data_IF_152370893807
#
_entry.id   IF_152370893807
#
_cell.length_a   1.000
_cell.length_b   1.000
_cell.length_c   1.000
_cell.angle_alpha   90.00
_cell.angle_beta   90.00
_cell.angle_gamma   90.00
#
_symmetry.space_group_name_H-M   'P 1'
#
loop_
_entity.id
_entity.type
_entity.pdbx_description
1 polymer ?
#
# COMPACT_ATOMS: atom_id res chain seq x y z
N UNK A 1 -8.56 -26.63 0.83
CA UNK A 1 -9.71 -25.51 0.90
C UNK A 1 -8.92 -23.99 0.63
N UNK A 2 -8.42 -23.79 2.41
CA UNK A 2 -8.10 -22.57 2.50
C UNK A 2 -6.93 -22.01 1.70
N UNK A 3 -5.79 -22.91 1.01
CA UNK A 3 -5.17 -22.91 -0.25
C UNK A 3 -5.60 -22.50 -1.35
N UNK A 4 -6.57 -22.57 -1.95
CA UNK A 4 -7.10 -22.72 -3.70
C UNK A 4 -7.88 -21.61 -3.60
N UNK A 5 -8.59 -20.82 -1.78
CA UNK A 5 -9.21 -19.57 -2.00
C UNK A 5 -8.29 -18.64 -1.94
N UNK A 6 -7.36 -18.44 -0.93
CA UNK A 6 -5.77 -17.58 -1.29
C UNK A 6 -5.34 -17.49 -2.62
N UNK A 7 -5.29 -18.20 -2.92
CA UNK A 7 -4.56 -18.36 -4.90
C UNK A 7 -5.83 -17.55 -5.33
N UNK A 8 -6.78 -17.99 -5.17
CA UNK A 8 -8.00 -18.02 -6.08
C UNK A 8 -8.25 -16.18 -5.88
N UNK A 9 -7.96 -15.77 -4.52
CA UNK A 9 -8.56 -14.92 -4.24
C UNK A 9 -7.51 -13.52 -4.87
N UNK A 10 -6.10 -13.83 -4.44
CA UNK A 10 -4.77 -12.82 -5.19
C UNK A 10 -5.18 -12.61 -6.69
N UNK A 11 -5.74 -14.10 -7.25
CA UNK A 11 -5.65 -13.76 -8.67
C UNK A 11 -6.76 -12.57 -8.87
N UNK A 12 -7.95 -12.94 -8.54
CA UNK A 12 -9.23 -12.23 -8.75
C UNK A 12 -8.79 -10.67 -8.42
N UNK A 13 -8.24 -10.78 -7.07
CA UNK A 13 -7.62 -9.47 -6.70
C UNK A 13 -7.19 -8.47 -7.75
N UNK A 14 -5.86 -9.02 -8.17
CA UNK A 14 -5.12 -8.78 -9.28
C UNK A 14 -5.87 -8.15 -10.49
N UNK A 15 -6.49 -8.96 -10.88
CA UNK A 15 -7.40 -9.20 -12.17
C UNK A 15 -8.60 -7.87 -11.72
N UNK A 16 -8.72 -6.97 -11.27
CA UNK A 16 -9.63 -6.25 -10.30
C UNK A 16 -8.57 -5.15 -10.41
N UNK A 17 -7.53 -4.86 -10.48
CA UNK A 17 -6.63 -3.92 -10.55
C UNK A 17 -6.39 -3.31 -8.94
N UNK A 18 -6.73 -4.16 -7.82
CA UNK A 18 -6.60 -3.80 -6.76
C UNK A 18 -5.94 -4.01 -5.50
N UNK A 19 -4.76 -3.39 -5.17
CA UNK A 19 -4.19 -3.41 -4.35
C UNK A 19 -4.43 -4.34 -2.87
N UNK A 20 -3.66 -5.17 -2.19
CA UNK A 20 -3.59 -5.23 -0.45
C UNK A 20 -3.88 -4.44 0.10
N UNK A 21 -3.22 -3.05 0.04
CA UNK A 21 -3.81 -1.73 1.12
C UNK A 21 -5.10 -1.26 0.65
N UNK A 22 -5.62 -1.24 -0.13
CA UNK A 22 -6.89 -0.87 -1.37
C UNK A 22 -8.11 -2.27 -0.09
N UNK A 23 -7.34 -3.30 -0.60
CA UNK A 23 -8.63 -4.22 0.28
C UNK A 23 -8.39 -4.41 1.76
N UNK A 24 -7.53 -3.94 2.45
CA UNK A 24 -7.78 -3.77 3.89
C UNK A 24 -8.45 -2.35 4.25
N UNK A 25 -8.39 -1.61 3.25
CA UNK A 25 -9.04 0.47 3.52
C UNK A 25 -10.52 0.15 3.26
N UNK A 26 -11.01 -0.90 1.85
CA UNK A 26 -12.43 -1.11 1.88
C UNK A 26 -12.87 -2.15 2.85
N UNK A 27 -12.68 -3.13 3.15
CA UNK A 27 -12.97 -3.79 4.53
C UNK A 27 -12.94 -2.81 5.62
N UNK A 28 -12.27 -2.00 6.01
CA UNK A 28 -13.30 -0.97 6.85
C UNK A 28 -14.59 -0.33 6.65
N UNK A 29 -14.79 -0.43 5.35
CA UNK A 29 -15.99 0.19 5.39
C UNK A 29 -17.30 -0.51 5.03
N UNK A 30 -16.94 -1.59 5.27
CA UNK A 30 -17.79 -2.85 4.98
C UNK A 30 -18.59 -2.57 6.94
N UNK A 31 -18.05 -2.15 8.16
CA UNK A 31 -18.75 -2.37 9.06
C UNK A 31 -19.23 -3.57 9.49
N UNK A 32 -18.29 -4.80 9.18
CA UNK A 32 -18.43 -5.96 9.91
C UNK A 32 -18.60 -6.22 11.35
N UNK A 33 -19.23 -6.48 12.13
CA UNK A 33 -18.84 -6.71 14.07
C UNK A 33 -17.60 -7.48 13.93
N UNK A 34 -16.58 -6.65 14.38
CA UNK A 34 -15.86 -7.40 15.25
C UNK A 34 -14.23 -7.89 14.04
N UNK A 35 -14.54 -7.23 12.70
CA UNK A 35 -13.19 -7.28 12.04
C UNK A 35 -13.16 -5.59 11.53
N UNK A 36 -11.70 -5.27 12.16
CA UNK A 36 -10.95 -4.14 12.43
C UNK A 36 -10.60 -3.43 11.19
N UNK A 37 -9.71 -3.00 10.24
CA UNK A 37 -9.13 -2.08 9.47
C UNK A 37 -7.99 -3.40 9.62
N UNK A 38 -8.28 -3.96 8.16
CA UNK A 38 -7.19 -4.69 7.91
C UNK A 38 -5.74 -4.25 7.24
N UNK A 39 -4.90 -4.68 7.81
CA UNK A 39 -3.94 -4.11 7.27
C UNK A 39 -3.31 -4.40 5.67
N UNK A 40 -2.45 -4.20 4.97
CA UNK A 40 -1.82 -4.42 3.73
C UNK A 40 -0.72 -5.66 4.00
N UNK A 41 0.00 -5.52 5.30
CA UNK A 41 0.55 -7.18 5.80
C UNK A 41 -0.17 -8.16 6.01
N UNK A 42 -1.62 -7.61 6.68
CA UNK A 42 -2.82 -8.68 6.68
C UNK A 42 -2.74 -9.73 6.15
N UNK A 43 -2.97 -8.93 4.37
CA UNK A 43 -3.75 -9.00 3.31
C UNK A 43 -2.40 -10.30 2.56
N UNK A 44 -1.34 -9.33 2.55
CA UNK A 44 -0.07 -10.31 2.00
C UNK A 44 0.21 -11.48 3.06
N UNK A 45 -0.14 -11.51 4.71
CA UNK A 45 0.33 -13.27 4.50
C UNK A 45 -0.76 -13.61 4.94
N UNK A 46 -1.77 -13.11 4.64
CA UNK A 46 -3.15 -14.44 4.17
C UNK A 46 -3.28 -15.05 2.72
N UNK A 47 -2.98 -14.29 1.81
CA UNK A 47 -1.80 -14.78 0.20
C UNK A 47 -1.08 -15.24 0.20
N UNK A 48 -0.25 -15.53 1.44
CA UNK A 48 1.22 -16.33 1.44
C UNK A 48 0.97 -17.50 2.34
N UNK A 49 -0.10 -17.44 3.00
CA UNK A 49 -0.40 -18.49 3.98
C UNK A 49 0.54 -18.90 4.86
N UNK A 50 1.14 -17.36 5.55
CA UNK A 50 1.98 -17.10 7.04
C UNK A 50 1.06 -16.30 7.91
N UNK A 51 -0.54 -16.86 7.90
CA UNK A 51 -0.90 -16.45 9.24
C UNK A 51 -1.24 -18.60 9.68
N UNK A 52 -1.65 -18.15 11.35
CA UNK A 52 -1.80 -19.10 11.78
C UNK A 52 -3.67 -19.85 11.22
N UNK A 53 -3.70 -20.98 11.14
CA UNK A 53 -4.78 -21.93 10.67
C UNK A 53 -6.25 -21.38 11.38
N UNK A 54 -6.35 -20.77 12.40
CA UNK A 54 -7.43 -20.06 12.97
C UNK A 54 -7.81 -18.77 12.57
N UNK A 55 -6.68 -17.96 12.09
CA UNK A 55 -6.81 -16.76 11.52
C UNK A 55 -7.17 -16.78 10.29
N UNK A 56 -6.96 -17.81 9.09
CA UNK A 56 -7.17 -18.08 7.84
C UNK A 56 -8.69 -18.45 7.90
N UNK A 57 -8.81 -18.89 8.54
CA UNK A 57 -10.35 -19.40 8.47
C UNK A 57 -11.47 -18.24 8.83
N UNK A 58 -10.72 -17.51 10.03
CA UNK A 58 -11.78 -16.43 10.07
C UNK A 58 -11.93 -15.33 9.51
N UNK A 59 -10.55 -15.02 8.92
CA UNK A 59 -10.33 -14.16 7.74
C UNK A 59 -11.50 -14.94 6.20
N UNK A 60 -11.38 -15.71 6.01
CA UNK A 60 -12.03 -16.39 4.87
C UNK A 60 -13.00 -15.67 4.71
N UNK A 61 -14.45 -15.82 5.27
CA UNK A 61 -15.45 -15.61 5.01
C UNK A 61 -15.79 -14.09 4.69
N UNK A 62 -14.85 -13.10 5.45
CA UNK A 62 -14.37 -12.05 5.10
C UNK A 62 -14.50 -11.32 3.86
N UNK A 63 -13.33 -11.52 3.43
CA UNK A 63 -12.63 -11.63 2.12
C UNK A 63 -13.27 -12.30 1.06
N UNK A 64 -13.89 -12.97 1.13
CA UNK A 64 -14.93 -14.06 0.33
C UNK A 64 -16.02 -12.86 0.17
N UNK A 65 -16.68 -12.28 1.15
CA UNK A 65 -17.96 -11.22 1.05
C UNK A 65 -17.33 -10.14 0.49
N UNK A 66 -16.04 -9.42 0.71
CA UNK A 66 -15.34 -8.50 0.21
C UNK A 66 -15.01 -8.71 -1.58
N UNK A 67 -14.85 -9.98 -2.01
CA UNK A 67 -14.61 -10.26 -3.57
C UNK A 67 -15.55 -10.33 -4.27
N UNK A 68 -16.58 -10.48 -3.73
CA UNK A 68 -18.10 -10.92 -4.57
C UNK A 68 -18.50 -9.73 -4.48
N UNK A 69 -18.50 -9.08 -3.40
CA UNK A 69 -18.92 -7.00 -3.92
C UNK A 69 -18.44 -6.66 -4.98
N UNK A 70 -16.97 -6.66 -4.68
CA UNK A 70 -16.19 -6.07 -5.61
C UNK A 70 -16.10 -6.66 -7.09
N UNK A 71 -16.67 -7.79 -7.24
CA UNK A 71 -16.53 -8.55 -8.49
C UNK A 71 -18.25 -8.08 -9.25
N UNK A 72 -18.81 -7.33 -8.26
CA UNK A 72 -20.85 -7.46 -8.42
C UNK A 72 -20.21 -5.71 -8.84
N UNK A 73 -19.75 -5.28 -8.46
CA UNK A 73 -19.38 -3.68 -8.80
C UNK A 73 -18.91 -3.18 -10.30
N UNK A 74 -17.97 -3.95 -10.19
CA UNK A 74 -16.75 -3.99 -11.70
C UNK A 74 -18.05 -4.67 -12.51
N UNK A 75 -18.55 -5.70 -12.63
CA UNK A 75 -19.45 -6.08 -13.80
C UNK A 75 -20.54 -4.97 -13.98
N UNK A 76 -21.41 -4.27 -12.83
CA UNK A 76 -21.84 -3.13 -13.31
C UNK A 76 -21.66 -2.14 -14.05
N UNK A 77 -20.34 -1.58 -13.63
CA UNK A 77 -19.22 -0.49 -14.23
C UNK A 77 -19.29 -1.02 -15.81
N UNK A 78 -19.17 -2.25 -15.84
CA UNK A 78 -18.75 -2.69 -17.35
C UNK A 78 -20.34 -2.57 -18.44
N UNK A 79 -21.58 -2.90 -17.57
CA UNK A 79 -23.02 -3.15 -18.37
C UNK A 79 -23.23 -1.36 -18.46
N UNK A 80 -22.67 -0.66 -17.87
CA UNK A 80 -23.41 0.83 -18.32
C UNK A 80 -21.85 1.55 -18.57
N UNK A 81 -22.35 2.19 -19.60
CA UNK A 81 -21.28 2.84 -20.66
C UNK A 81 -21.35 4.31 -19.86
N UNK A 82 -21.51 5.15 -18.36
CA UNK A 82 -22.01 6.32 -18.37
C UNK A 82 -20.72 7.09 -18.83
N UNK A 83 -20.41 8.44 -19.83
CA UNK A 83 -19.47 9.33 -19.90
C UNK A 83 -19.71 10.04 -18.81
N UNK A 84 -18.42 10.31 -18.12
CA UNK A 84 -18.27 11.19 -17.82
C UNK A 84 -16.78 11.51 -16.58
N UNK A 85 -15.57 11.74 -16.64
CA UNK A 85 -14.88 12.75 -16.39
C UNK A 85 -14.37 12.60 -14.99
N UNK A 86 -12.73 12.23 -15.43
CA UNK A 86 -11.71 12.67 -13.83
C UNK A 86 -11.69 12.26 -12.39
N UNK A 87 -10.82 11.27 -12.37
CA UNK A 87 -10.46 11.05 -10.67
C UNK A 87 -9.26 9.95 -10.67
N UNK A 88 -8.51 9.59 -10.87
CA UNK A 88 -7.57 8.72 -10.47
C UNK A 88 -6.03 9.07 -10.72
N UNK A 89 -5.73 10.03 -10.73
CA UNK A 89 -4.41 10.32 -11.19
C UNK A 89 -3.31 9.60 -9.67
N UNK A 90 -3.22 8.50 -9.49
CA UNK A 90 -2.33 7.23 -9.24
C UNK A 90 -1.01 8.30 -8.48
N UNK A 91 -0.80 8.57 -7.56
CA UNK A 91 0.84 9.05 -7.42
C UNK A 91 2.06 8.15 -7.96
N UNK A 92 2.18 8.73 -9.26
CA UNK A 92 3.44 7.81 -9.43
C UNK A 92 4.75 7.95 -8.48
N UNK A 93 5.01 6.71 -7.53
CA UNK A 93 6.43 6.78 -7.32
C UNK A 93 7.39 7.45 -8.39
N UNK A 94 8.31 8.17 -6.96
CA UNK A 94 9.12 8.85 -7.29
C UNK A 94 10.81 8.19 -7.39
N UNK A 95 11.60 7.39 -8.43
CA UNK A 95 12.57 6.34 -8.11
C UNK A 95 13.96 7.80 -7.92
N UNK A 96 14.59 7.74 -7.14
CA UNK A 96 16.22 8.67 -6.31
C UNK A 96 17.23 8.05 -7.41
N UNK A 97 18.18 8.68 -8.15
CA UNK A 97 18.48 7.66 -9.02
C UNK A 97 19.73 7.47 -7.76
N UNK A 98 21.06 6.97 -8.11
CA UNK A 98 22.11 6.14 -7.59
C UNK A 98 22.86 7.40 -6.65
N UNK A 99 23.40 8.36 -7.38
CA UNK A 99 23.92 9.73 -7.24
C UNK A 99 23.09 10.47 -6.06
N UNK A 100 21.89 11.18 -6.43
CA UNK A 100 20.98 11.55 -5.07
C UNK A 100 21.31 10.83 -4.15
N UNK A 101 21.05 9.78 -3.91
CA UNK A 101 20.81 8.27 -2.76
C UNK A 101 22.35 8.38 -1.98
N UNK A 102 23.17 8.30 -2.96
CA UNK A 102 24.72 8.51 -2.03
C UNK A 102 24.63 10.04 -1.27
N UNK A 103 24.30 10.95 -1.93
CA UNK A 103 24.16 12.54 -1.56
C UNK A 103 23.46 12.34 0.07
N UNK A 104 21.78 11.99 -0.02
CA UNK A 104 21.13 11.86 0.86
C UNK A 104 21.59 10.91 2.12
N UNK A 105 22.48 10.01 1.95
CA UNK A 105 22.97 8.93 2.65
C UNK A 105 24.27 9.73 3.48
N UNK A 106 25.34 10.68 2.62
CA UNK A 106 25.94 11.71 3.30
C UNK A 106 25.52 12.49 4.61
N UNK A 107 24.71 13.32 3.82
CA UNK A 107 23.69 14.18 4.85
C UNK A 107 22.55 13.88 5.65
N UNK A 108 22.51 12.55 5.89
CA UNK A 108 22.33 11.45 6.56
C UNK A 108 23.24 11.21 7.97
N UNK A 109 23.72 10.73 7.14
CA UNK A 109 25.38 10.50 8.54
C UNK A 109 25.62 11.71 9.17
N UNK A 110 25.78 13.05 8.42
CA UNK A 110 25.85 14.28 9.50
C UNK A 110 24.72 14.41 10.31
N UNK A 111 23.46 14.55 10.25
CA UNK A 111 22.45 14.86 10.60
C UNK A 111 21.22 13.93 10.26
N UNK A 112 21.12 13.03 11.30
CA UNK A 112 19.88 11.92 10.83
C UNK A 112 18.43 12.90 10.82
N UNK A 113 18.06 13.93 11.51
CA UNK A 113 17.01 14.65 12.01
C UNK A 113 17.17 15.89 11.06
N UNK A 114 17.03 16.57 10.19
CA UNK A 114 17.41 17.49 9.58
C UNK A 114 15.71 18.44 9.79
N UNK A 115 16.10 20.05 10.22
CA UNK A 115 14.95 20.93 10.22
C UNK A 115 14.06 21.02 8.69
N UNK A 116 12.89 21.52 8.92
CA UNK A 116 12.25 21.77 7.57
C UNK A 116 12.85 22.15 6.51
N UNK A 117 13.78 23.21 7.15
CA UNK A 117 14.44 24.21 6.16
C UNK A 117 15.73 23.96 5.49
N UNK A 118 16.84 22.95 6.20
CA UNK A 118 17.55 22.08 5.98
C UNK A 118 17.23 21.12 4.80
N UNK A 119 15.98 20.42 4.90
CA UNK A 119 15.33 19.61 4.11
C UNK A 119 14.82 19.81 2.59
N UNK A 120 14.31 21.65 2.78
CA UNK A 120 14.27 22.26 1.46
C UNK A 120 15.41 22.36 0.64
N UNK A 121 16.73 23.01 1.30
CA UNK A 121 18.02 23.19 0.94
C UNK A 121 18.55 21.87 0.29
N UNK A 122 18.45 20.85 0.62
CA UNK A 122 18.85 19.47 0.14
C UNK A 122 17.73 18.93 -0.92
N UNK A 123 16.30 19.34 -0.99
CA UNK A 123 15.77 18.96 -2.08
C UNK A 123 15.97 20.00 -3.19
N UNK A 124 16.19 21.41 -3.01
CA UNK A 124 17.08 22.12 -3.93
C UNK A 124 17.88 21.56 -4.58
N UNK A 125 19.39 21.08 -3.77
CA UNK A 125 20.49 21.19 -4.45
C UNK A 125 20.65 19.47 -4.84
N UNK A 126 19.59 18.54 -4.87
CA UNK A 126 19.11 17.69 -5.57
C UNK A 126 18.07 17.43 -6.52
N UNK A 127 17.63 18.77 -6.88
CA UNK A 127 16.47 18.80 -7.81
C UNK A 127 15.65 18.00 -7.14
N UNK A 128 15.20 17.45 -6.08
CA UNK A 128 14.03 16.56 -5.49
C UNK A 128 13.45 17.30 -4.99
N UNK A 129 11.74 16.61 -4.97
CA UNK A 129 10.56 17.20 -4.38
C UNK A 129 10.86 17.23 -2.59
N UNK A 130 10.73 18.46 -2.33
CA UNK A 130 10.85 18.14 -0.47
C UNK A 130 10.25 17.36 0.17
N UNK A 131 9.09 16.84 -0.22
CA UNK A 131 8.13 15.73 0.28
C UNK A 131 9.24 14.32 -0.02
N UNK A 132 9.88 14.46 -1.14
CA UNK A 132 10.68 12.94 -1.39
C UNK A 132 11.47 12.89 -0.02
N UNK A 133 12.17 13.95 -0.03
CA UNK A 133 13.69 14.23 0.90
C UNK A 133 13.20 13.79 2.14
N UNK A 134 12.12 14.57 2.69
CA UNK A 134 11.63 14.29 3.73
C UNK A 134 10.98 12.79 3.92
N UNK A 135 10.62 12.04 3.09
CA UNK A 135 9.96 10.86 3.23
C UNK A 135 11.18 9.81 3.32
N UNK A 136 12.30 9.95 2.65
CA UNK A 136 13.46 9.55 2.16
C UNK A 136 14.46 9.54 3.96
N UNK A 137 14.43 10.87 4.51
CA UNK A 137 14.96 11.08 5.81
C UNK A 137 14.20 9.82 6.78
N UNK A 138 12.94 10.09 6.77
CA UNK A 138 12.03 9.46 7.56
C UNK A 138 12.23 7.90 7.67
N UNK A 139 11.81 7.12 6.02
CA UNK A 139 12.35 6.03 6.07
C UNK A 139 14.25 5.22 6.09
N UNK A 140 15.12 6.16 6.20
CA UNK A 140 16.10 5.61 6.67
C UNK A 140 16.34 5.92 8.45
N UNK A 141 15.72 6.83 9.02
CA UNK A 141 15.52 6.66 10.46
C UNK A 141 14.81 5.35 10.83
N UNK A 142 14.07 5.01 10.64
CA UNK A 142 13.54 3.57 10.10
C UNK A 142 13.69 2.68 10.29
N UNK A 143 14.82 2.76 9.21
CA UNK A 143 15.68 1.51 8.80
C UNK A 143 17.11 1.45 9.59
N UNK A 144 17.61 2.24 10.05
CA UNK A 144 18.65 2.11 11.23
C UNK A 144 17.86 1.48 12.66
N UNK A 145 16.36 2.05 13.01
CA UNK A 145 15.68 1.23 13.96
C UNK A 145 15.47 -0.67 13.92
N UNK A 146 15.19 -0.94 12.89
CA UNK A 146 15.16 -2.06 12.34
C UNK A 146 16.20 -3.38 12.27
N UNK A 147 17.76 -2.77 12.25
CA UNK A 147 19.05 -3.13 12.28
C UNK A 147 19.33 -3.28 13.65
#
# INVERSE_FOLDING_TARGET
>A
ELESFAERFKQRRIKLGVTQADVGSALANLKIPGVGCLSQSTICRFESLTLSHNNMVALKPILEAWLEEAERAQREKMTKPEIYTGGDKKRKRTSIAAPEKRSLEAYFAVQPRPSSEKIAAIAEKLDLKKNVVRVWFCNQRQKQKRM
#
